data_IF_644203581919
#
_entry.id   IF_644203581919
#
_cell.length_a   1.000
_cell.length_b   1.000
_cell.length_c   1.000
_cell.angle_alpha   90.00
_cell.angle_beta   90.00
_cell.angle_gamma   90.00
#
_symmetry.space_group_name_H-M   'P 1'
#
loop_
_entity.id
_entity.type
_entity.pdbx_description
1 polymer ?
#
# COMPACT_ATOMS: atom_id res chain seq x y z
N UNK A 1 -8.81 -34.93 34.05
CA UNK A 1 -8.62 -33.94 33.68
C UNK A 1 -7.86 -33.21 32.44
N UNK A 2 -8.19 -32.48 31.30
CA UNK A 2 -8.18 -32.50 30.10
C UNK A 2 -6.89 -31.27 30.21
N UNK A 3 -5.39 -31.87 29.95
CA UNK A 3 -4.64 -30.57 30.09
C UNK A 3 -4.97 -29.68 28.31
N UNK A 4 -5.61 -28.53 28.60
CA UNK A 4 -5.66 -27.86 27.36
C UNK A 4 -3.97 -27.03 27.28
N UNK A 5 -3.25 -27.44 26.34
CA UNK A 5 -2.16 -26.95 25.45
C UNK A 5 -2.64 -25.89 25.11
N UNK A 6 -1.59 -24.80 26.15
CA UNK A 6 -1.82 -23.12 25.59
C UNK A 6 -1.33 -23.00 24.01
N UNK A 7 -2.09 -22.30 22.97
CA UNK A 7 -1.28 -22.31 21.63
C UNK A 7 0.09 -21.29 22.01
N UNK A 8 0.88 -21.78 20.94
CA UNK A 8 2.47 -20.62 21.53
C UNK A 8 2.35 -19.55 20.63
N UNK A 9 2.61 -19.07 21.66
CA UNK A 9 2.77 -17.14 20.96
C UNK A 9 3.26 -17.08 19.25
N UNK A 10 2.99 -16.10 18.56
CA UNK A 10 3.28 -16.53 17.40
C UNK A 10 5.01 -15.61 17.48
N UNK A 11 6.02 -16.27 17.26
CA UNK A 11 7.34 -15.76 17.36
C UNK A 11 7.36 -14.06 16.51
N UNK A 12 8.28 -13.42 17.41
CA UNK A 12 8.39 -11.95 17.31
C UNK A 12 9.37 -12.13 15.62
N UNK A 13 8.35 -11.39 14.65
CA UNK A 13 8.74 -11.00 13.14
C UNK A 13 10.14 -10.04 13.57
N UNK A 14 11.40 -10.74 12.88
CA UNK A 14 12.39 -10.34 12.76
C UNK A 14 12.14 -9.42 12.44
N UNK A 15 13.04 -8.11 13.15
CA UNK A 15 13.14 -6.80 12.38
C UNK A 15 13.70 -6.46 10.99
N UNK A 16 15.10 -7.21 11.53
CA UNK A 16 16.30 -7.07 10.18
C UNK A 16 16.20 -7.56 9.17
N UNK A 17 15.24 -8.13 9.17
CA UNK A 17 14.49 -8.72 7.35
C UNK A 17 14.13 -7.40 6.88
N UNK A 18 15.34 -6.53 6.54
CA UNK A 18 15.42 -6.12 5.17
C UNK A 18 14.43 -6.33 4.16
N UNK A 19 14.22 -5.95 3.66
CA UNK A 19 13.25 -6.23 2.30
C UNK A 19 14.80 -5.45 1.21
N UNK A 20 15.03 -6.59 1.07
CA UNK A 20 16.27 -5.61 -0.63
C UNK A 20 15.62 -5.18 -1.56
N UNK A 21 15.30 -4.21 -1.62
CA UNK A 21 15.01 -3.43 -2.78
C UNK A 21 16.17 -4.06 -4.14
N UNK A 22 15.59 -5.12 -4.68
CA UNK A 22 16.28 -5.33 -5.62
C UNK A 22 16.94 -3.90 -6.38
N UNK A 23 18.27 -4.76 -6.81
CA UNK A 23 19.26 -3.05 -7.82
C UNK A 23 18.08 -2.95 -9.55
N UNK A 24 16.94 -3.48 -9.43
CA UNK A 24 16.26 -3.28 -10.86
C UNK A 24 15.75 -2.06 -10.35
N UNK A 25 15.02 -2.54 -9.12
CA UNK A 25 14.12 -0.69 -8.48
C UNK A 25 15.32 0.54 -8.61
N UNK A 26 16.22 0.50 -8.03
CA UNK A 26 17.25 1.73 -8.12
C UNK A 26 17.30 1.94 -9.54
N UNK A 27 17.44 0.98 -10.53
CA UNK A 27 17.61 1.43 -11.79
C UNK A 27 16.06 2.09 -12.29
N UNK A 28 15.13 1.38 -12.04
CA UNK A 28 13.70 2.16 -12.02
C UNK A 28 13.32 4.06 -12.17
N UNK A 29 14.62 3.94 -10.46
CA UNK A 29 14.47 5.36 -10.20
C UNK A 29 15.54 6.19 -10.49
N UNK A 30 16.54 5.32 -10.68
CA UNK A 30 17.59 6.55 -11.59
C UNK A 30 17.70 6.68 -12.95
N UNK A 31 16.45 6.22 -13.92
CA UNK A 31 16.31 7.41 -15.28
C UNK A 31 15.29 8.49 -15.11
N UNK A 32 16.00 9.21 -14.21
CA UNK A 32 15.25 10.21 -13.65
C UNK A 32 14.63 11.38 -14.42
N UNK A 33 13.41 10.94 -15.46
CA UNK A 33 13.27 11.81 -16.25
C UNK A 33 12.19 12.41 -15.88
N UNK A 34 12.41 13.70 -14.68
CA UNK A 34 11.33 14.72 -14.64
C UNK A 34 10.05 14.74 -14.85
N UNK A 35 9.24 13.97 -14.22
CA UNK A 35 7.60 14.03 -14.59
C UNK A 35 7.61 13.70 -16.60
N UNK A 36 7.17 12.39 -16.32
CA UNK A 36 6.78 11.76 -17.88
C UNK A 36 5.58 12.51 -17.48
N UNK A 37 5.02 13.42 -18.30
CA UNK A 37 3.78 14.43 -18.84
C UNK A 37 2.64 12.91 -19.60
N UNK A 38 3.93 12.07 -20.23
CA UNK A 38 2.94 11.01 -20.89
C UNK A 38 2.27 9.78 -20.22
N UNK A 39 3.12 9.34 -18.43
CA UNK A 39 2.52 8.32 -17.86
C UNK A 39 1.81 7.57 -18.34
N UNK A 40 0.58 8.60 -18.01
CA UNK A 40 -0.54 8.27 -17.45
C UNK A 40 -1.27 7.66 -19.15
N UNK A 41 -0.63 7.95 -20.18
CA UNK A 41 -1.29 8.31 -21.44
C UNK A 41 -0.54 6.40 -22.16
N UNK A 42 0.48 6.18 -21.52
CA UNK A 42 1.02 4.64 -21.57
C UNK A 42 0.16 3.43 -20.79
N UNK A 43 -0.82 4.03 -19.89
CA UNK A 43 -1.54 2.69 -19.29
C UNK A 43 -3.17 2.78 -20.08
N UNK A 44 -3.24 1.04 -19.74
CA UNK A 44 -4.86 1.38 -20.54
C UNK A 44 -6.06 1.33 -19.46
N UNK A 45 -7.07 1.20 -19.84
CA UNK A 45 -7.91 2.20 -19.11
C UNK A 45 -8.24 1.73 -17.84
N UNK A 46 -8.24 0.40 -17.30
CA UNK A 46 -8.52 -0.53 -16.01
C UNK A 46 -6.80 -0.23 -15.40
N UNK A 47 -5.50 0.26 -15.75
CA UNK A 47 -4.77 0.62 -14.90
C UNK A 47 -4.95 1.87 -14.78
N UNK A 48 -5.38 2.68 -15.79
CA UNK A 48 -5.38 4.20 -15.49
C UNK A 48 -6.37 4.47 -14.34
N UNK A 49 -7.60 3.58 -14.02
CA UNK A 49 -8.63 3.81 -12.94
C UNK A 49 -7.66 3.54 -11.76
N UNK A 50 -6.81 2.36 -11.44
CA UNK A 50 -6.10 2.08 -10.51
C UNK A 50 -5.46 2.94 -10.04
N UNK A 51 -4.41 3.64 -11.04
CA UNK A 51 -4.22 4.80 -10.43
C UNK A 51 -4.42 6.23 -9.88
N UNK A 52 -5.84 6.31 -10.53
CA UNK A 52 -6.53 7.47 -10.07
C UNK A 52 -6.96 7.02 -8.69
N UNK A 53 -7.45 5.94 -8.55
CA UNK A 53 -7.68 5.08 -7.16
C UNK A 53 -6.43 5.51 -6.14
N UNK A 54 -5.18 5.09 -6.31
CA UNK A 54 -4.14 5.27 -5.93
C UNK A 54 -4.04 6.66 -5.45
N UNK A 55 -3.76 7.81 -6.66
CA UNK A 55 -3.60 8.89 -6.32
C UNK A 55 -4.64 9.72 -4.98
N UNK A 56 -6.12 8.49 -5.43
CA UNK A 56 -6.79 9.59 -4.30
C UNK A 56 -6.78 8.93 -2.98
N UNK A 57 -6.32 7.58 -2.75
CA UNK A 57 -5.68 7.55 -0.93
C UNK A 57 -4.63 7.63 -1.06
N UNK A 58 -3.54 7.86 -1.67
CA UNK A 58 -2.22 9.04 -1.54
C UNK A 58 -2.65 10.06 -0.67
N UNK A 59 -3.24 11.09 -1.74
CA UNK A 59 -3.38 12.50 -1.18
C UNK A 59 -4.58 13.01 -0.27
N UNK A 60 -5.98 12.08 0.08
CA UNK A 60 -7.01 12.12 1.28
C UNK A 60 -6.79 10.96 2.11
N UNK A 61 -5.78 9.91 2.19
CA UNK A 61 -5.38 8.78 3.23
C UNK A 61 -4.13 9.02 3.80
N UNK A 62 -3.46 8.70 2.99
CA UNK A 62 -1.84 8.93 3.59
C UNK A 62 -1.28 9.98 3.09
N UNK A 63 -1.45 11.11 3.05
CA UNK A 63 -0.79 12.54 2.89
C UNK A 63 -1.34 13.16 4.79
N UNK A 64 -1.06 14.05 4.83
CA UNK A 64 -1.18 14.86 5.83
C UNK A 64 -2.58 14.97 6.65
N UNK A 65 -3.66 14.63 6.13
CA UNK A 65 -5.00 14.34 6.02
C UNK A 65 -5.90 13.41 5.77
N UNK A 66 -6.57 12.74 6.67
CA UNK A 66 -7.10 11.41 6.65
C UNK A 66 -8.56 12.04 6.15
N UNK A 67 -9.15 11.92 5.20
CA UNK A 67 -10.16 12.11 5.01
C UNK A 67 -11.46 11.03 5.54
N UNK A 68 -12.79 11.49 6.01
CA UNK A 68 -13.78 10.31 6.63
C UNK A 68 -14.11 9.47 5.46
N UNK A 69 -13.93 9.86 4.50
CA UNK A 69 -14.29 8.23 3.05
C UNK A 69 -13.10 7.70 3.42
N UNK A 70 -11.73 7.65 3.96
CA UNK A 70 -10.81 6.89 3.47
C UNK A 70 -11.10 5.40 3.35
N UNK A 71 -11.98 4.61 4.39
CA UNK A 71 -12.73 3.39 3.98
C UNK A 71 -12.94 2.92 2.55
N UNK A 72 -14.00 4.41 2.23
CA UNK A 72 -14.18 3.72 0.53
C UNK A 72 -13.05 4.05 -0.66
N UNK A 73 -12.12 4.86 -0.24
CA UNK A 73 -10.86 5.03 -0.87
C UNK A 73 -10.30 3.69 -1.46
N UNK A 74 -9.63 2.96 -0.04
CA UNK A 74 -8.91 1.86 0.51
C UNK A 74 -9.79 0.60 -0.42
N UNK A 75 -11.15 0.83 -0.37
CA UNK A 75 -11.94 -0.45 -0.72
C UNK A 75 -12.03 -0.33 -2.34
N UNK A 76 -12.04 0.91 -3.13
CA UNK A 76 -11.71 0.93 -4.27
C UNK A 76 -10.81 0.75 -5.09
N UNK A 77 -9.58 1.34 -4.36
CA UNK A 77 -7.95 0.87 -4.03
C UNK A 77 -7.83 -0.41 -4.32
N UNK A 78 -8.86 -1.69 -3.25
CA UNK A 78 -8.42 -2.82 -3.21
C UNK A 78 -9.33 -3.62 -4.29
N UNK A 79 -9.78 -3.13 -5.36
CA UNK A 79 -10.52 -3.90 -6.61
C UNK A 79 -9.77 -4.18 -7.41
N UNK A 80 -8.51 -4.20 -7.46
CA UNK A 80 -6.88 -4.53 -8.15
C UNK A 80 -7.16 -6.40 -8.44
N UNK A 81 -7.86 -6.84 -7.82
CA UNK A 81 -8.45 -8.11 -8.86
C UNK A 81 -9.18 -8.24 -10.05
N UNK A 82 -9.68 -7.00 -10.50
CA UNK A 82 -9.79 -6.70 -11.96
C UNK A 82 -8.51 -6.88 -12.50
N UNK A 83 -7.25 -6.40 -11.86
CA UNK A 83 -6.44 -6.26 -12.99
C UNK A 83 -5.63 -7.49 -12.39
N UNK A 84 -6.21 -8.75 -11.97
CA UNK A 84 -5.34 -9.52 -11.51
C UNK A 84 -4.16 -9.83 -10.61
N UNK A 85 -3.77 -8.40 -10.68
CA UNK A 85 -2.50 -8.40 -9.71
C UNK A 85 -2.65 -9.08 -8.31
N UNK A 86 -1.32 -9.79 -7.40
CA UNK A 86 -1.30 -10.32 -6.53
C UNK A 86 -1.18 -9.24 -5.34
N UNK A 87 -2.13 -9.60 -4.29
CA UNK A 87 -2.27 -8.24 -3.45
C UNK A 87 -0.98 -8.26 -2.51
N UNK A 88 -0.02 -7.57 -2.70
CA UNK A 88 1.44 -7.28 -1.85
C UNK A 88 0.78 -6.86 -0.50
N UNK A 89 2.01 -7.24 0.36
CA UNK A 89 1.53 -7.32 1.77
C UNK A 89 1.63 -5.89 2.23
N UNK A 90 1.83 -4.85 1.54
CA UNK A 90 1.95 -3.63 1.80
C UNK A 90 0.50 -2.94 1.80
N UNK A 91 -0.06 -3.72 0.89
CA UNK A 91 -2.04 -3.22 0.15
C UNK A 91 -2.49 -4.36 1.10
N UNK A 92 -1.98 -5.27 1.75
CA UNK A 92 -3.47 -6.45 2.46
C UNK A 92 -3.31 -5.32 3.90
N UNK A 93 -1.94 -4.92 4.32
CA UNK A 93 -1.48 -4.48 5.75
C UNK A 93 -2.24 -2.96 5.54
N UNK A 94 -2.16 -2.07 4.70
CA UNK A 94 -3.34 -0.91 4.84
C UNK A 94 -4.62 -1.08 4.97
N UNK A 95 -5.42 -2.50 4.17
CA UNK A 95 -7.12 -2.63 4.05
C UNK A 95 -6.91 -3.40 5.59
N UNK A 96 -6.38 -4.60 5.92
CA UNK A 96 -6.50 -4.52 7.33
C UNK A 96 -6.56 -3.36 8.90
N UNK A 97 -5.37 -3.09 8.78
CA UNK A 97 -5.63 -2.10 9.37
C UNK A 97 -5.65 -0.58 9.42
N UNK A 98 -7.06 -0.01 8.37
CA UNK A 98 -7.32 1.35 8.16
C UNK A 98 -7.19 2.17 9.82
N UNK A 99 -7.85 1.50 10.67
CA UNK A 99 -8.25 2.40 11.94
C UNK A 99 -7.28 2.43 12.71
N UNK A 100 -6.29 1.94 12.17
CA UNK A 100 -4.66 1.81 13.05
C UNK A 100 -4.09 3.65 12.76
N UNK A 101 -4.27 3.54 11.81
CA UNK A 101 -3.57 4.83 11.02
C UNK A 101 -4.13 6.34 11.89
N UNK A 102 -3.22 7.49 12.10
CA UNK A 102 -4.10 8.67 12.88
C UNK A 102 -4.48 9.57 11.98
N UNK A 103 -4.60 10.35 12.53
CA UNK A 103 -6.00 11.77 11.27
C UNK A 103 -4.50 12.38 10.72
N UNK A 104 -3.20 12.43 10.77
CA UNK A 104 -2.17 12.76 9.82
C UNK A 104 -1.18 12.11 9.89
N UNK A 105 -1.65 11.12 8.98
CA UNK A 105 -0.41 10.05 8.34
C UNK A 105 1.17 10.09 8.02
N UNK A 106 1.13 11.31 7.21
CA UNK A 106 2.34 11.80 6.67
C UNK A 106 2.93 12.69 7.80
N UNK A 107 2.26 12.87 8.72
CA UNK A 107 3.53 13.65 9.91
C UNK A 107 4.43 12.35 10.91
N UNK A 108 3.80 11.42 10.14
CA UNK A 108 4.48 9.97 10.63
C UNK A 108 5.57 9.30 10.04
N UNK A 109 5.25 9.71 8.72
CA UNK A 109 5.92 9.04 7.54
C UNK A 109 7.69 9.27 8.08
N UNK A 110 8.65 8.53 7.61
CA UNK A 110 10.02 8.40 7.57
C UNK A 110 10.56 9.28 5.92
#
# INVERSE_FOLDING_TARGET
MLVVEEPAAPEPMNKDEEMEVDDDFEEIISEDEKYDDNFEYKMIEIERAAWASFEEVSQNFLGNTKSENYVNLVEELYNYDTLGCLMNSKLHYLHSHLSHFPENPGDYSE
#
